data_IF_858969633871
#
_entry.id   IF_858969633871
#
_cell.length_a   1.000
_cell.length_b   1.000
_cell.length_c   1.000
_cell.angle_alpha   90.00
_cell.angle_beta   90.00
_cell.angle_gamma   90.00
#
_symmetry.space_group_name_H-M   'P 1'
#
loop_
_entity.id
_entity.type
_entity.pdbx_description
1 polymer ?
#
# COMPACT_ATOMS: atom_id res chain seq x y z
N UNK A 1 -14.11 -9.69 -4.75
CA UNK A 1 -15.29 -9.01 -4.50
C UNK A 1 -14.59 -7.52 -3.22
N UNK A 2 -14.79 -6.73 -3.71
CA UNK A 2 -13.56 -6.11 -2.64
C UNK A 2 -14.88 -5.87 -1.65
N UNK A 3 -14.43 -5.08 -0.38
CA UNK A 3 -15.10 -4.91 0.98
C UNK A 3 -15.00 -3.30 0.89
N UNK A 4 -15.99 -2.60 0.40
CA UNK A 4 -16.08 -1.23 0.50
C UNK A 4 -15.92 -0.60 1.16
N UNK A 5 -16.28 -0.95 2.66
CA UNK A 5 -16.06 -0.51 3.84
C UNK A 5 -14.79 0.39 4.84
N UNK A 6 -13.96 0.65 4.04
CA UNK A 6 -12.60 1.52 4.62
C UNK A 6 -12.47 2.12 4.41
N UNK A 7 -11.87 2.77 5.26
CA UNK A 7 -10.77 4.28 5.06
C UNK A 7 -10.06 4.14 3.56
N UNK A 8 -10.21 5.89 2.70
CA UNK A 8 -9.63 6.04 1.40
C UNK A 8 -9.15 7.15 1.66
N UNK A 9 -7.62 7.13 0.88
CA UNK A 9 -7.26 8.52 0.75
C UNK A 9 -6.34 8.73 2.68
N UNK A 10 -5.86 7.51 3.13
CA UNK A 10 -4.92 7.89 4.25
C UNK A 10 -3.65 8.57 3.91
N UNK A 11 -3.85 10.39 4.58
CA UNK A 11 -2.59 11.01 4.62
C UNK A 11 -1.17 10.36 5.14
N UNK A 12 -0.23 10.25 4.55
CA UNK A 12 1.03 10.15 5.01
C UNK A 12 1.69 11.08 5.68
N UNK A 13 1.40 11.57 7.01
CA UNK A 13 1.84 12.39 7.86
C UNK A 13 3.06 12.14 8.86
N UNK A 14 4.78 12.05 8.35
CA UNK A 14 6.09 11.77 8.20
C UNK A 14 6.61 12.78 9.37
N UNK A 15 7.18 12.10 10.55
CA UNK A 15 7.79 12.00 11.34
C UNK A 15 8.11 11.63 12.42
N UNK A 16 8.55 10.36 12.81
CA UNK A 16 9.74 9.51 13.45
C UNK A 16 10.65 9.97 13.06
N UNK A 17 11.77 10.55 13.83
CA UNK A 17 13.65 10.69 13.45
C UNK A 17 13.81 9.21 13.62
N UNK A 18 13.80 7.89 14.54
CA UNK A 18 13.93 6.89 14.76
C UNK A 18 13.26 5.94 14.43
N UNK A 19 12.43 5.47 13.09
CA UNK A 19 11.98 4.08 13.16
C UNK A 19 13.09 3.00 12.71
N UNK A 20 13.13 2.42 13.29
CA UNK A 20 13.65 1.18 12.95
C UNK A 20 13.36 -0.15 12.18
N UNK A 21 12.56 0.67 10.94
CA UNK A 21 11.92 -0.23 10.05
C UNK A 21 12.82 -1.36 9.55
N UNK A 22 12.15 -2.39 9.99
CA UNK A 22 12.42 -3.84 9.05
C UNK A 22 11.65 -3.92 8.00
N UNK A 23 12.42 -3.22 7.20
CA UNK A 23 11.73 -3.68 5.34
C UNK A 23 11.59 -4.66 5.25
N UNK A 24 9.80 -5.03 5.42
CA UNK A 24 9.53 -6.68 5.13
C UNK A 24 9.79 -6.65 3.72
N UNK A 25 10.14 -7.97 3.48
CA UNK A 25 10.33 -8.32 1.87
C UNK A 25 8.93 -7.68 1.02
N UNK A 26 9.58 -6.81 -0.50
CA UNK A 26 8.03 -6.57 -1.28
C UNK A 26 8.59 -8.07 -2.13
N UNK A 27 6.47 -8.42 -2.09
CA UNK A 27 6.38 -9.44 -3.53
C UNK A 27 6.28 -9.03 -4.91
N UNK A 28 5.89 -7.87 -4.70
CA UNK A 28 5.54 -6.70 -6.26
C UNK A 28 5.66 -5.38 -5.44
N UNK A 29 6.03 -4.40 -7.04
CA UNK A 29 6.01 -2.86 -6.56
C UNK A 29 5.87 -2.84 -7.85
N UNK A 30 5.06 -2.01 -8.41
CA UNK A 30 3.98 -1.81 -10.15
C UNK A 30 3.52 -0.57 -9.90
N UNK A 31 4.41 0.41 -10.99
CA UNK A 31 3.40 1.77 -11.41
C UNK A 31 2.17 1.34 -12.19
N UNK A 32 1.22 2.66 -11.84
CA UNK A 32 0.16 2.63 -13.09
C UNK A 32 0.45 3.04 -14.33
N UNK A 33 0.00 3.03 -15.34
CA UNK A 33 0.73 3.60 -16.45
C UNK A 33 0.66 4.88 -16.69
N UNK A 34 -0.34 5.23 -15.68
CA UNK A 34 -0.28 6.96 -15.70
C UNK A 34 1.02 7.32 -15.42
N UNK A 35 1.23 6.81 -14.34
CA UNK A 35 3.01 7.16 -13.38
C UNK A 35 2.25 7.78 -12.04
N UNK A 36 0.79 7.93 -12.01
CA UNK A 36 -0.03 8.41 -10.57
C UNK A 36 0.26 7.39 -9.11
N UNK A 37 -0.04 6.30 -9.93
CA UNK A 37 -0.27 5.48 -8.81
C UNK A 37 0.65 4.42 -8.50
N UNK A 38 1.48 4.15 -7.33
CA UNK A 38 2.16 3.13 -7.03
C UNK A 38 1.68 2.05 -5.97
N UNK A 39 1.23 0.47 -6.62
CA UNK A 39 1.26 -0.43 -6.00
C UNK A 39 2.03 -1.31 -5.50
N UNK A 40 1.74 -1.98 -4.06
CA UNK A 40 2.62 -2.69 -3.55
C UNK A 40 2.19 -3.53 -2.75
N UNK A 41 2.79 -5.16 -2.10
CA UNK A 41 2.45 -6.14 -1.16
C UNK A 41 3.78 -5.97 -0.91
N UNK A 42 3.62 -6.20 0.49
CA UNK A 42 4.81 -6.93 1.67
C UNK A 42 4.32 -8.25 1.93
N UNK A 43 5.30 -8.47 2.96
CA UNK A 43 5.23 -10.14 3.35
C UNK A 43 4.34 -10.27 4.58
N UNK A 44 4.74 -9.05 5.82
CA UNK A 44 3.75 -8.87 6.54
C UNK A 44 2.34 -8.82 6.41
N UNK A 45 1.65 -8.44 5.28
CA UNK A 45 0.21 -8.60 4.53
C UNK A 45 -0.08 -8.84 3.42
N UNK A 46 0.21 -10.23 3.65
CA UNK A 46 0.25 -11.13 2.04
C UNK A 46 -1.47 -11.26 1.44
N UNK A 47 -2.26 -10.26 2.10
CA UNK A 47 -3.37 -10.54 1.79
C UNK A 47 -3.88 -8.42 1.49
N UNK A 48 -3.17 -7.75 1.79
CA UNK A 48 -3.40 -6.59 1.60
C UNK A 48 -2.04 -6.15 0.23
N UNK A 49 -3.24 -5.50 -0.66
CA UNK A 49 -2.63 -4.50 -1.74
C UNK A 49 -2.27 -2.84 -1.05
N UNK A 50 -0.87 -2.45 -1.22
CA UNK A 50 -1.33 -0.84 -0.53
C UNK A 50 -1.01 -0.17 -1.89
N UNK A 51 -1.64 1.37 -2.10
CA UNK A 51 -2.04 1.96 -3.00
C UNK A 51 -1.32 3.49 -2.88
N UNK A 52 -0.41 3.65 -3.05
CA UNK A 52 0.06 5.19 -2.80
C UNK A 52 -0.25 5.99 -4.01
N UNK A 53 -1.06 6.75 -3.99
CA UNK A 53 -1.58 8.27 -4.79
C UNK A 53 -0.03 9.38 -4.44
N UNK A 54 0.98 9.11 -5.26
CA UNK A 54 1.91 10.26 -5.18
C UNK A 54 1.63 11.87 -5.51
N UNK A 55 0.84 12.08 -6.36
CA UNK A 55 0.14 13.46 -5.98
C UNK A 55 -0.14 14.15 -5.23
N UNK A 56 -0.99 13.31 -4.61
CA UNK A 56 -1.74 13.42 -3.36
C UNK A 56 -1.37 13.54 -1.98
N UNK A 57 0.34 12.67 -1.82
CA UNK A 57 0.86 12.08 -0.59
C UNK A 57 0.04 11.37 0.21
N UNK A 58 -1.35 10.30 -0.37
CA UNK A 58 -2.17 9.51 0.34
C UNK A 58 -1.84 8.27 -0.33
N UNK A 59 -2.19 6.97 0.92
CA UNK A 59 -2.47 5.76 0.75
C UNK A 59 -3.98 5.30 0.92
N UNK A 60 -4.02 4.30 -0.46
CA UNK A 60 -4.97 3.50 0.02
C UNK A 60 -4.65 2.35 0.03
N UNK A 61 -5.39 1.01 0.67
CA UNK A 61 -5.18 -0.05 0.54
C UNK A 61 -5.98 -1.00 -0.11
N UNK A 62 -5.94 -2.14 -0.42
CA UNK A 62 -7.17 -3.24 -0.98
C UNK A 62 -7.05 -4.47 -0.33
N UNK A 63 -8.16 -4.84 0.59
CA UNK A 63 -7.94 -6.43 1.07
C UNK A 63 -8.72 -7.36 0.09
N UNK A 64 -7.69 -8.23 -0.38
CA UNK A 64 -7.80 -9.56 -1.08
C UNK A 64 -8.38 -10.54 0.01
N UNK A 65 -9.70 -11.44 -0.48
CA UNK A 65 -10.40 -12.00 -0.08
C UNK A 65 -9.74 -13.47 -0.18
N UNK A 66 -8.21 -13.69 -0.54
CA UNK A 66 -7.88 -14.43 -1.39
C UNK A 66 -6.34 -13.96 -1.48
N UNK A 67 -5.39 -15.18 -0.51
CA UNK A 67 -3.93 -14.45 -0.76
C UNK A 67 -3.74 -15.03 -1.93
N UNK A 68 -2.84 -14.35 -2.70
CA UNK A 68 -2.20 -14.39 -3.81
C UNK A 68 -0.88 -14.64 -3.61
N UNK A 69 -0.90 -16.22 -4.21
CA UNK A 69 0.60 -17.19 -4.16
C UNK A 69 1.28 -16.33 -5.14
#
# INVERSE_FOLDING_TARGET
QEINDRPISIEIDVKPINWDVTIAAIDFLEFSPCGKYLALRHQLYPTTVWIWNILDDSVDYLLLKNSIS
#
